data_IF_104856459821
#
_entry.id   IF_104856459821
#
_cell.length_a   1.000
_cell.length_b   1.000
_cell.length_c   1.000
_cell.angle_alpha   90.00
_cell.angle_beta   90.00
_cell.angle_gamma   90.00
#
_symmetry.space_group_name_H-M   'P 1'
#
loop_
_entity.id
_entity.type
_entity.pdbx_description
1 polymer ?
#
# COMPACT_ATOMS: atom_id res chain seq x y z
N UNK A 1 0.60 -11.11 15.47
CA UNK A 1 0.64 -10.62 13.96
C UNK A 1 0.26 -11.81 13.35
N UNK A 2 -0.09 -11.03 12.12
CA UNK A 2 -0.64 -11.75 10.98
C UNK A 2 -0.15 -11.97 9.76
N UNK A 3 -0.33 -13.11 8.59
CA UNK A 3 1.13 -13.43 7.69
C UNK A 3 0.19 -13.31 5.93
N UNK A 4 0.59 -12.28 5.54
CA UNK A 4 -0.08 -12.61 4.15
C UNK A 4 1.06 -13.04 3.49
N UNK A 5 0.59 -13.90 2.49
CA UNK A 5 1.22 -14.87 1.35
C UNK A 5 0.75 -14.43 -0.13
N UNK A 6 1.28 -13.38 -1.05
CA UNK A 6 0.90 -13.31 -2.16
C UNK A 6 1.80 -14.54 -3.40
N UNK A 7 0.46 -14.85 -4.08
CA UNK A 7 1.09 -16.26 -4.97
C UNK A 7 1.55 -15.28 -6.34
N UNK A 8 2.34 -16.12 -7.19
CA UNK A 8 2.82 -15.47 -7.89
C UNK A 8 2.40 -15.88 -9.34
N UNK A 9 1.86 -14.64 -9.98
CA UNK A 9 0.89 -14.49 -10.94
C UNK A 9 1.57 -15.29 -12.29
N UNK A 10 2.55 -15.30 -12.34
CA UNK A 10 3.72 -16.17 -13.61
C UNK A 10 4.14 -16.94 -13.53
N UNK A 11 4.35 -17.65 -11.84
CA UNK A 11 4.91 -18.94 -11.92
C UNK A 11 3.99 -19.65 -11.07
N UNK A 12 2.81 -20.18 -11.60
CA UNK A 12 1.97 -21.31 -10.52
C UNK A 12 2.56 -22.01 -9.33
N UNK A 13 1.97 -22.26 -8.17
CA UNK A 13 2.64 -22.89 -7.37
C UNK A 13 3.66 -22.58 -6.82
N UNK A 14 4.26 -20.59 -6.92
CA UNK A 14 5.19 -20.21 -6.49
C UNK A 14 4.52 -18.72 -5.83
N UNK A 15 5.59 -19.00 -4.75
CA UNK A 15 5.14 -17.34 -3.95
C UNK A 15 5.52 -16.50 -4.58
N UNK A 16 4.99 -15.24 -4.66
CA UNK A 16 5.61 -13.76 -4.82
C UNK A 16 6.42 -13.13 -3.93
N UNK A 17 5.80 -12.96 -3.20
CA UNK A 17 5.81 -12.46 -1.62
C UNK A 17 5.31 -13.15 -0.13
N UNK A 18 6.09 -12.83 0.79
CA UNK A 18 5.56 -13.18 2.05
C UNK A 18 5.50 -11.67 2.93
N UNK A 19 4.53 -11.26 3.82
CA UNK A 19 4.46 -10.40 4.50
C UNK A 19 4.07 -10.49 5.82
N UNK A 20 4.79 -10.47 7.25
CA UNK A 20 4.68 -10.67 8.10
C UNK A 20 4.32 -9.24 9.16
N UNK A 21 2.98 -9.27 9.31
CA UNK A 21 2.17 -7.97 9.12
C UNK A 21 2.19 -8.42 11.19
N UNK A 22 2.93 -6.61 11.47
CA UNK A 22 2.89 -6.60 12.72
C UNK A 22 2.71 -5.43 13.75
N UNK A 23 2.05 -4.97 14.57
CA UNK A 23 0.82 -4.81 15.26
C UNK A 23 2.00 -3.78 15.86
N UNK A 24 2.29 -2.37 15.78
CA UNK A 24 2.82 -1.04 16.59
C UNK A 24 2.14 -1.49 18.39
N UNK A 25 3.42 -1.66 18.72
CA UNK A 25 3.38 -1.89 20.19
C UNK A 25 3.80 -3.27 20.75
N UNK A 26 3.80 -4.55 19.94
CA UNK A 26 4.23 -5.12 20.09
C UNK A 26 5.57 -5.82 20.10
N UNK A 27 6.28 -4.67 19.64
CA UNK A 27 7.84 -4.68 19.40
C UNK A 27 8.76 -5.32 20.43
N UNK A 28 8.16 -5.82 21.98
CA UNK A 28 8.84 -6.56 22.65
C UNK A 28 9.05 -7.98 22.54
N UNK A 29 7.65 -8.45 21.95
CA UNK A 29 8.09 -10.16 21.41
C UNK A 29 9.06 -10.80 20.55
N UNK A 30 10.07 -11.73 21.59
CA UNK A 30 10.89 -12.35 21.04
C UNK A 30 10.92 -13.32 19.25
N UNK A 31 9.80 -13.30 19.39
CA UNK A 31 9.16 -14.46 18.22
C UNK A 31 9.20 -13.20 17.02
N UNK A 32 8.43 -12.18 17.32
CA UNK A 32 8.65 -11.02 16.34
C UNK A 32 10.06 -10.57 15.91
N UNK A 33 11.06 -10.27 16.70
CA UNK A 33 12.45 -10.51 16.44
C UNK A 33 12.65 -11.14 15.83
N UNK A 34 12.66 -12.44 15.85
CA UNK A 34 13.01 -13.46 15.28
C UNK A 34 12.52 -13.93 13.51
N UNK A 35 11.30 -13.39 13.64
CA UNK A 35 10.46 -13.53 12.37
C UNK A 35 11.27 -12.48 11.34
N UNK A 36 11.85 -10.92 12.12
CA UNK A 36 11.93 -9.84 11.35
C UNK A 36 13.53 -10.23 11.31
N UNK A 37 14.21 -10.94 11.70
CA UNK A 37 15.87 -11.08 11.80
C UNK A 37 15.58 -12.35 10.09
N UNK A 38 14.74 -13.04 10.01
CA UNK A 38 14.85 -13.79 8.66
C UNK A 38 14.93 -13.11 7.14
N UNK A 39 15.44 -12.49 7.05
CA UNK A 39 15.77 -11.46 6.17
C UNK A 39 16.58 -12.96 5.45
N UNK A 40 16.35 -13.30 4.13
CA UNK A 40 16.79 -13.85 3.10
C UNK A 40 18.39 -13.19 2.74
N UNK A 41 19.60 -13.69 3.37
CA UNK A 41 21.06 -13.24 2.53
C UNK A 41 21.16 -13.99 1.12
N UNK A 42 20.98 -12.99 0.02
CA UNK A 42 22.07 -13.38 -1.18
C UNK A 42 20.79 -13.77 -2.56
N UNK A 43 19.51 -13.78 -2.46
CA UNK A 43 18.36 -13.17 -3.20
C UNK A 43 17.40 -12.50 -3.11
N UNK A 44 16.88 -12.18 -3.80
CA UNK A 44 15.51 -11.12 -3.35
C UNK A 44 14.78 -11.29 -2.41
N UNK A 45 14.56 -10.80 -1.37
CA UNK A 45 13.96 -10.81 -0.33
C UNK A 45 12.29 -10.90 -0.25
N UNK A 46 11.77 -12.38 -0.07
CA UNK A 46 10.83 -12.54 -0.80
C UNK A 46 9.67 -12.77 0.85
N UNK A 47 10.42 -12.38 1.89
CA UNK A 47 9.65 -11.78 2.94
C UNK A 47 10.04 -10.40 3.77
N UNK A 48 9.24 -9.65 3.76
CA UNK A 48 9.14 -8.38 4.41
C UNK A 48 8.66 -8.47 5.70
N UNK A 49 8.72 -7.57 6.66
CA UNK A 49 8.18 -7.49 7.72
C UNK A 49 7.32 -6.36 7.98
N UNK A 50 6.25 -6.25 7.98
CA UNK A 50 5.27 -4.86 8.02
C UNK A 50 5.10 -4.36 9.20
N UNK A 51 4.77 -3.16 9.73
CA UNK A 51 4.72 -2.34 11.22
C UNK A 51 3.03 -1.55 10.74
N UNK A 52 1.75 -2.56 11.32
CA UNK A 52 0.96 -2.07 10.86
C UNK A 52 0.00 -1.46 11.99
N UNK A 53 -0.82 -0.77 11.98
CA UNK A 53 -1.20 0.37 10.68
C UNK A 53 -0.24 1.04 10.09
N UNK A 54 0.12 0.90 8.45
CA UNK A 54 0.77 1.24 7.69
C UNK A 54 0.23 3.68 7.83
N UNK A 55 0.68 4.18 8.67
CA UNK A 55 0.36 5.28 8.51
C UNK A 55 1.08 6.48 7.80
N UNK A 56 2.17 5.89 6.71
CA UNK A 56 3.06 7.17 6.42
C UNK A 56 3.01 5.52 4.72
N UNK A 57 2.29 5.95 3.46
CA UNK A 57 2.63 5.17 2.64
C UNK A 57 3.36 5.98 1.22
N UNK A 58 4.05 5.38 0.16
CA UNK A 58 4.44 6.06 -1.16
C UNK A 58 3.49 5.10 -1.86
N UNK A 59 2.76 5.52 -2.58
CA UNK A 59 1.68 4.73 -3.57
C UNK A 59 1.94 5.29 -4.82
N UNK A 60 2.56 4.17 -5.65
CA UNK A 60 3.14 4.13 -6.97
C UNK A 60 2.38 4.44 -7.94
N UNK A 61 0.96 4.08 -7.86
CA UNK A 61 -0.01 4.17 -9.12
C UNK A 61 -1.60 4.64 -8.43
N UNK A 62 -2.19 5.25 -9.55
CA UNK A 62 -3.21 5.49 -9.56
C UNK A 62 -4.25 4.68 -8.34
N UNK A 63 -4.88 3.32 -9.41
CA UNK A 63 -5.69 2.80 -8.96
C UNK A 63 -5.39 1.75 -7.20
N UNK A 64 -4.30 2.17 -6.13
CA UNK A 64 -4.08 1.79 -5.40
C UNK A 64 -4.47 3.02 -4.28
N UNK A 65 -3.86 4.34 -5.44
CA UNK A 65 -4.48 5.52 -4.45
C UNK A 65 -6.59 5.40 -4.33
N UNK A 66 -6.64 4.97 -5.64
CA UNK A 66 -8.06 5.11 -5.26
C UNK A 66 -8.98 3.89 -4.78
N UNK A 67 -8.30 2.85 -4.31
CA UNK A 67 -8.43 1.81 -3.32
C UNK A 67 -8.18 2.21 -2.07
N UNK A 68 -7.70 3.26 -1.71
CA UNK A 68 -6.89 3.94 -0.37
C UNK A 68 -8.41 4.74 -0.11
N UNK A 69 -8.71 4.92 -0.91
CA UNK A 69 -9.97 6.37 -0.90
C UNK A 69 -10.81 5.54 -0.73
N UNK A 70 -11.61 4.72 -1.33
CA UNK A 70 -12.86 3.90 -1.12
C UNK A 70 -12.51 3.31 0.45
N UNK A 71 -11.56 3.17 0.88
CA UNK A 71 -11.92 2.39 2.01
C UNK A 71 -11.47 3.52 2.86
N UNK A 72 -10.99 4.87 3.08
CA UNK A 72 -11.11 5.87 3.83
C UNK A 72 -9.43 5.62 4.68
N UNK A 73 -9.02 4.79 4.07
CA UNK A 73 -7.23 5.22 4.40
C UNK A 73 -6.29 6.27 3.50
N UNK A 74 -7.32 6.91 2.92
CA UNK A 74 -6.12 7.81 2.30
C UNK A 74 -5.34 8.75 2.70
N UNK A 75 -5.39 8.76 4.04
CA UNK A 75 -4.26 10.05 5.07
C UNK A 75 -2.82 8.93 5.27
N UNK A 76 -2.88 8.02 5.18
CA UNK A 76 -2.02 7.53 4.98
C UNK A 76 -0.89 7.46 3.50
N UNK A 77 -1.41 8.02 2.83
CA UNK A 77 -0.46 8.33 1.28
C UNK A 77 0.00 9.25 1.26
N UNK A 78 1.33 9.31 1.48
CA UNK A 78 2.15 10.44 1.74
C UNK A 78 2.88 11.19 0.33
N UNK A 79 3.01 9.93 -0.05
CA UNK A 79 3.65 10.13 -1.41
C UNK A 79 3.21 9.41 -2.44
N UNK A 80 3.04 9.93 -3.61
CA UNK A 80 2.98 9.52 -4.85
C UNK A 80 3.95 9.64 -5.84
N UNK A 81 3.61 8.32 -6.98
CA UNK A 81 4.12 8.75 -8.61
C UNK A 81 3.40 9.11 -9.77
N UNK A 82 4.12 9.28 -10.72
CA UNK A 82 2.89 9.99 -12.13
C UNK A 82 1.64 10.78 -11.65
N UNK A 83 1.93 11.62 -10.69
CA UNK A 83 1.31 12.56 -9.96
C UNK A 83 0.03 13.11 -10.81
N UNK A 84 0.46 13.41 -12.15
CA UNK A 84 -0.39 14.25 -13.49
C UNK A 84 -1.01 12.67 -13.43
N UNK A 85 -0.96 11.35 -13.67
CA UNK A 85 -1.95 10.79 -14.07
C UNK A 85 -2.96 10.47 -13.19
N UNK A 86 -2.82 10.65 -11.46
CA UNK A 86 -3.89 10.95 -10.55
C UNK A 86 -5.09 11.54 -11.05
N UNK A 87 -5.81 11.12 -10.85
CA UNK A 87 -7.24 11.96 -11.02
C UNK A 87 -8.27 11.99 -10.06
N UNK A 88 -7.29 11.89 -8.74
CA UNK A 88 -8.07 12.45 -7.53
C UNK A 88 -8.07 13.60 -6.91
N UNK A 89 -8.85 14.87 -6.83
CA UNK A 89 -9.27 15.97 -6.84
C UNK A 89 -8.41 16.07 -4.93
N UNK A 90 -8.53 15.34 -4.45
CA UNK A 90 -7.90 15.35 -2.89
C UNK A 90 -6.41 15.35 -3.01
N UNK A 91 -5.83 14.25 -3.61
CA UNK A 91 -4.30 14.01 -4.17
C UNK A 91 -3.90 15.43 -4.84
N UNK A 92 -4.52 15.87 -5.75
CA UNK A 92 -3.67 17.18 -6.30
C UNK A 92 -4.11 18.17 -5.70
N UNK A 93 -4.99 18.60 -4.80
CA UNK A 93 -5.04 19.24 -3.16
C UNK A 93 -4.00 19.14 -2.23
N UNK A 94 -3.61 18.27 -1.73
CA UNK A 94 -2.93 17.64 -0.93
C UNK A 94 -1.26 17.76 -1.80
N UNK A 95 -1.25 17.63 -2.80
CA UNK A 95 0.41 17.46 -3.55
C UNK A 95 0.43 19.16 -3.79
N UNK A 96 -0.44 19.98 -4.08
CA UNK A 96 -0.54 21.55 -3.97
C UNK A 96 0.18 22.05 -2.60
N UNK A 97 -0.63 21.60 -1.81
CA UNK A 97 -0.29 21.89 -0.26
C UNK A 97 1.78 21.90 -0.14
N UNK A 98 2.29 20.63 -0.66
CA UNK A 98 3.59 20.40 -0.62
C UNK A 98 4.32 21.36 -1.37
N UNK A 99 4.58 21.11 -2.91
CA UNK A 99 4.60 22.31 -3.80
C UNK A 99 4.59 23.89 -2.17
N UNK A 100 3.96 24.45 -2.17
CA UNK A 100 3.51 25.53 -1.39
C UNK A 100 4.38 25.77 -0.42
N UNK A 101 4.33 24.86 0.21
CA UNK A 101 5.28 24.68 1.88
C UNK A 101 6.78 24.70 1.00
N UNK A 102 6.72 23.57 0.41
CA UNK A 102 8.62 23.46 0.13
C UNK A 102 9.28 25.16 -0.65
N UNK A 103 8.38 25.67 -1.35
CA UNK A 103 8.31 27.32 -1.52
C UNK A 103 8.89 28.01 -0.16
N UNK A 104 7.90 27.95 0.53
CA UNK A 104 8.03 28.55 2.00
C UNK A 104 9.38 28.18 2.93
N UNK A 105 9.68 26.84 2.72
CA UNK A 105 10.50 26.41 3.83
C UNK A 105 11.94 27.05 3.54
N UNK A 106 12.37 27.29 2.50
CA UNK A 106 13.45 28.51 1.98
C UNK A 106 13.33 29.27 2.98
N UNK A 107 12.57 29.56 3.59
CA UNK A 107 12.56 31.12 4.37
C UNK A 107 12.64 30.04 5.97
N UNK A 108 11.90 29.60 6.51
CA UNK A 108 11.84 29.17 7.61
C UNK A 108 11.57 27.33 8.45
N UNK A 109 12.12 27.15 9.28
CA UNK A 109 12.69 25.64 9.67
C UNK A 109 11.04 24.78 10.00
N UNK A 110 11.16 23.85 9.82
CA UNK A 110 10.43 22.75 10.24
C UNK A 110 8.84 22.91 10.40
N UNK A 111 8.11 22.26 9.99
CA UNK A 111 6.97 21.12 9.61
C UNK A 111 6.27 20.97 8.75
N UNK A 112 6.22 19.82 8.07
CA UNK A 112 5.54 19.57 6.81
C UNK A 112 4.59 18.85 7.68
N UNK A 113 3.35 19.75 7.46
CA UNK A 113 1.69 20.00 7.79
C UNK A 113 1.57 18.29 7.81
N UNK A 114 1.03 17.94 8.11
CA UNK A 114 0.32 16.53 8.93
C UNK A 114 -0.79 15.83 7.35
N UNK A 115 -0.71 16.50 6.00
CA UNK A 115 -1.86 16.34 5.49
C UNK A 115 -1.31 16.79 3.99
N UNK A 116 0.13 17.09 3.64
CA UNK A 116 0.52 16.76 2.41
C UNK A 116 0.89 15.89 1.78
N UNK A 117 1.11 16.08 0.49
CA UNK A 117 1.42 15.10 -0.54
C UNK A 117 3.00 15.11 -1.06
N UNK A 118 3.66 14.26 -1.18
CA UNK A 118 5.04 14.51 -1.76
C UNK A 118 4.75 13.50 -3.49
N UNK A 119 5.29 15.02 -4.23
CA UNK A 119 5.32 14.17 -5.37
C UNK A 119 6.66 13.85 -5.77
N UNK A 120 6.86 12.25 -5.99
CA UNK A 120 7.89 11.24 -5.86
C UNK A 120 8.64 11.02 -7.58
N UNK A 121 8.25 11.72 -8.13
CA UNK A 121 8.31 11.62 -9.83
C UNK A 121 7.96 10.17 -10.46
N UNK A 122 8.36 9.80 -11.50
CA UNK A 122 8.04 8.51 -11.93
C UNK A 122 8.24 7.67 -11.65
N UNK A 123 7.53 6.22 -11.90
CA UNK A 123 7.01 5.14 -11.13
C UNK A 123 8.01 3.75 -11.76
N UNK A 124 8.36 4.70 -13.14
CA UNK A 124 9.52 3.36 -13.72
C UNK A 124 10.83 4.35 -12.99
N UNK A 125 10.90 5.53 -12.73
CA UNK A 125 12.34 6.40 -12.33
C UNK A 125 12.42 7.39 -11.06
N UNK A 126 11.80 6.58 -9.87
CA UNK A 126 11.18 7.48 -8.69
C UNK A 126 12.34 7.89 -8.41
N UNK A 127 11.92 9.51 -7.55
CA UNK A 127 12.73 9.91 -7.15
C UNK A 127 12.98 9.59 -5.63
N UNK A 128 14.45 9.21 -5.06
CA UNK A 128 15.21 8.16 -4.23
C UNK A 128 15.00 9.17 -3.18
N UNK A 129 15.57 10.89 -3.39
CA UNK A 129 15.64 11.15 -2.14
C UNK A 129 14.76 12.16 -1.40
N UNK A 130 13.46 12.09 -2.86
CA UNK A 130 12.12 12.15 -2.24
C UNK A 130 11.55 11.61 -0.71
N UNK A 131 11.53 10.27 -1.43
CA UNK A 131 11.17 9.19 -1.14
C UNK A 131 11.79 8.90 0.60
N UNK A 132 13.35 8.81 0.55
CA UNK A 132 14.19 9.14 1.58
C UNK A 132 13.44 9.93 2.79
N UNK A 133 13.45 11.34 2.52
CA UNK A 133 12.94 12.30 2.97
C UNK A 133 11.77 12.37 3.81
N UNK A 134 10.71 11.66 3.00
CA UNK A 134 9.49 11.28 3.40
C UNK A 134 9.26 10.37 4.68
N UNK A 135 10.26 9.03 4.56
CA UNK A 135 10.45 8.45 5.48
C UNK A 135 9.14 7.03 5.50
N UNK A 136 9.13 6.78 4.47
CA UNK A 136 7.61 5.62 4.45
C UNK A 136 7.51 4.77 4.87
N UNK A 137 6.53 4.31 5.86
CA UNK A 137 6.61 3.10 6.60
C UNK A 137 6.69 1.59 5.15
N UNK A 138 5.86 1.66 3.89
CA UNK A 138 5.63 1.04 3.13
C UNK A 138 5.76 1.77 1.54
N UNK A 139 5.82 1.09 0.62
CA UNK A 139 5.96 1.60 -0.92
C UNK A 139 4.81 0.35 -1.38
N UNK A 140 3.96 0.73 -1.72
CA UNK A 140 3.09 0.57 -2.34
C UNK A 140 3.03 0.31 -3.88
N UNK A 141 3.62 -0.78 -4.53
CA UNK A 141 3.82 -0.26 -6.19
C UNK A 141 2.85 -2.24 -7.24
N UNK A 142 2.42 -1.85 -8.38
CA UNK A 142 2.66 -2.99 -8.91
C UNK A 142 3.86 -3.66 -9.41
N UNK A 143 4.03 -4.89 -9.18
CA UNK A 143 4.91 -5.76 -9.69
C UNK A 143 5.15 -5.98 -11.23
N UNK A 144 6.00 -6.54 -11.86
CA UNK A 144 5.77 -6.82 -13.38
C UNK A 144 7.08 -7.77 -13.35
N UNK A 145 6.64 -9.11 -14.17
CA UNK A 145 7.32 -10.34 -14.67
C UNK A 145 8.79 -9.85 -14.86
N UNK A 146 10.05 -10.54 -14.07
CA UNK A 146 11.18 -10.46 -14.10
C UNK A 146 11.68 -9.08 -14.02
N UNK A 147 10.38 -8.09 -13.60
CA UNK A 147 11.23 -7.23 -12.71
C UNK A 147 13.21 -7.28 -11.89
N UNK A 148 13.28 -8.32 -11.79
CA UNK A 148 14.74 -8.13 -11.15
C UNK A 148 14.88 -7.84 -9.99
N UNK A 149 14.14 -7.00 -9.15
CA UNK A 149 14.31 -6.16 -7.88
C UNK A 149 14.01 -4.79 -8.85
N UNK A 150 13.64 -3.74 -7.15
CA UNK A 150 13.68 -2.50 -7.33
C UNK A 150 14.80 -1.41 -7.31
N UNK A 151 15.97 -1.99 -8.18
CA UNK A 151 17.33 -0.81 -7.83
C UNK A 151 17.30 -0.25 -6.62
N UNK A 152 17.17 0.81 -6.56
CA UNK A 152 18.11 1.39 -5.28
C UNK A 152 16.83 1.99 -4.22
N UNK A 153 15.41 0.77 -4.51
CA UNK A 153 14.24 1.33 -3.48
C UNK A 153 14.50 0.05 -2.92
N UNK A 154 15.30 -1.53 -3.34
CA UNK A 154 16.01 -2.50 -2.29
C UNK A 154 16.92 -1.89 -1.20
N UNK A 155 17.33 -1.18 -1.36
CA UNK A 155 18.53 -0.86 -0.71
C UNK A 155 17.89 -0.08 0.57
N UNK A 156 16.69 0.80 0.53
CA UNK A 156 15.92 1.84 1.36
C UNK A 156 15.72 1.01 2.81
N UNK A 157 15.39 -0.23 2.70
CA UNK A 157 15.06 -1.47 3.61
C UNK A 157 13.68 -0.88 4.26
N UNK A 158 12.93 -0.19 3.07
CA UNK A 158 11.17 -0.21 3.68
C UNK A 158 10.72 -1.12 2.66
N UNK A 159 9.61 -1.89 3.43
CA UNK A 159 8.99 -2.46 2.98
C UNK A 159 8.48 -2.44 1.44
N UNK A 160 8.56 -3.24 0.56
CA UNK A 160 8.05 -3.04 -0.75
C UNK A 160 6.27 -3.62 -1.15
N UNK A 161 5.38 -3.15 -0.87
CA UNK A 161 3.99 -4.07 -1.06
C UNK A 161 3.95 -4.61 -2.64
N UNK A 162 4.06 -5.63 -3.13
CA UNK A 162 4.08 -5.97 -4.66
C UNK A 162 2.59 -6.17 -4.45
N UNK A 163 1.60 -5.18 -5.13
CA UNK A 163 0.25 -5.46 -5.53
C UNK A 163 0.39 -6.23 -6.99
N UNK A 164 -0.19 -7.76 -7.21
CA UNK A 164 -0.39 -7.70 -8.35
C UNK A 164 -1.52 -8.02 -8.61
N UNK A 165 -2.61 -7.37 -7.92
CA UNK A 165 -4.16 -7.24 -8.16
C UNK A 165 -4.48 -7.00 -10.07
N UNK A 166 -3.73 -6.27 -10.62
CA UNK A 166 -3.88 -6.18 -11.71
C UNK A 166 -3.59 -7.45 -12.58
N UNK A 167 -3.25 -8.91 -12.10
CA UNK A 167 -3.04 -9.95 -12.63
C UNK A 167 -4.30 -10.85 -12.23
N UNK A 168 -4.93 -10.50 -11.89
CA UNK A 168 -5.96 -11.63 -10.79
C UNK A 168 -7.38 -11.64 -12.11
N UNK A 169 -7.48 -13.01 -12.83
CA UNK A 169 -8.11 -13.64 -13.81
C UNK A 169 -9.70 -13.01 -13.61
N UNK A 170 -10.02 -12.67 -12.36
CA UNK A 170 -11.29 -12.02 -11.81
C UNK A 170 -11.82 -11.11 -11.36
N UNK A 171 -12.79 -10.59 -11.43
CA UNK A 171 -13.50 -9.44 -11.10
C UNK A 171 -13.32 -9.35 -9.31
N UNK A 172 -13.98 -10.56 -8.90
CA UNK A 172 -13.39 -10.77 -7.32
C UNK A 172 -12.60 -10.99 -6.93
N UNK A 173 -11.58 -11.91 -7.57
CA UNK A 173 -10.29 -11.48 -7.38
C UNK A 173 -9.54 -10.75 -7.39
N UNK A 174 -9.67 -9.94 -7.99
CA UNK A 174 -8.81 -8.21 -8.19
C UNK A 174 -10.20 -7.14 -6.97
N UNK A 175 -11.30 -7.42 -6.40
CA UNK A 175 -11.84 -6.80 -5.88
C UNK A 175 -11.04 -7.38 -3.85
N UNK A 176 -10.84 -8.58 -4.26
CA UNK A 176 -10.40 -9.24 -2.70
C UNK A 176 -9.52 -8.52 -2.12
N UNK A 177 -8.50 -7.64 -2.93
CA UNK A 177 -7.24 -7.26 -2.66
C UNK A 177 -7.48 -5.91 -1.69
N UNK A 178 -8.68 -5.54 -1.75
CA UNK A 178 -9.18 -4.70 -0.49
C UNK A 178 -8.84 -5.06 0.72
N UNK A 179 -9.24 -6.41 1.12
CA UNK A 179 -9.32 -7.41 2.45
C UNK A 179 -7.48 -7.03 2.64
N UNK A 180 -6.78 -7.72 1.50
CA UNK A 180 -4.79 -7.28 2.23
C UNK A 180 -4.92 -5.90 2.35
N UNK A 181 -5.11 -4.46 1.72
CA UNK A 181 -4.66 -3.29 2.27
C UNK A 181 -5.43 -3.03 3.45
N UNK A 182 -6.78 -3.85 3.78
CA UNK A 182 -7.57 -3.28 5.15
C UNK A 182 -6.53 -3.97 5.81
N UNK A 183 -5.91 -4.94 5.84
CA UNK A 183 -4.89 -5.62 6.93
C UNK A 183 -3.73 -4.53 7.10
N UNK A 184 -2.98 -3.90 6.08
CA UNK A 184 -2.26 -3.22 5.91
C UNK A 184 -1.90 -1.95 7.01
N UNK A 185 -3.77 -1.17 6.66
CA UNK A 185 -4.12 0.07 7.29
C UNK A 185 -4.81 -0.26 8.93
N UNK A 186 -5.18 -1.55 8.92
CA UNK A 186 -6.19 -1.52 10.22
C UNK A 186 -5.27 -0.93 11.45
N UNK A 187 -6.56 0.04 12.04
CA UNK A 187 -6.04 0.27 13.05
C UNK A 187 -6.54 -0.38 14.35
N UNK A 188 -5.75 -1.10 15.61
CA UNK A 188 -6.44 -2.04 16.31
C UNK A 188 -7.06 -0.78 17.57
N UNK A 189 -7.97 -1.07 18.21
CA UNK A 189 -8.86 -0.48 19.04
C UNK A 189 -8.38 0.55 20.41
N UNK A 190 -6.86 -0.49 20.61
CA UNK A 190 -5.69 0.35 21.53
C UNK A 190 -4.84 1.17 21.02
N UNK A 191 -4.68 1.29 19.50
CA UNK A 191 -3.58 2.64 19.47
C UNK A 191 -4.39 3.54 19.65
N UNK A 192 -2.58 4.62 20.13
CA UNK A 192 -3.36 6.34 20.57
C UNK A 192 -4.10 6.84 19.41
N UNK A 193 -5.40 7.78 20.18
CA UNK A 193 -6.06 8.44 19.57
C UNK A 193 -5.42 9.26 18.50
N UNK A 194 -4.32 9.80 18.90
CA UNK A 194 -3.52 10.67 17.72
C UNK A 194 -3.26 10.00 16.32
N UNK A 195 -3.53 8.41 16.15
CA UNK A 195 -3.55 7.80 14.87
C UNK A 195 -4.02 8.42 14.28
N UNK A 196 -3.77 9.23 12.67
CA UNK A 196 -4.49 10.02 11.81
C UNK A 196 -5.13 8.82 10.65
N UNK A 197 -5.30 7.54 11.09
CA UNK A 197 -5.72 6.78 10.04
C UNK A 197 -6.67 6.25 10.71
N UNK A 198 -7.78 6.66 9.65
CA UNK A 198 -9.23 4.96 10.91
C UNK A 198 -8.98 4.07 10.49
N UNK A 199 -9.89 3.12 11.14
CA UNK A 199 -9.68 1.34 10.75
C UNK A 199 -10.28 1.30 9.35
N UNK A 200 -9.82 0.84 8.27
CA UNK A 200 -9.93 0.17 7.38
C UNK A 200 -10.19 -0.95 6.64
N UNK A 201 -9.82 -1.71 8.07
CA UNK A 201 -10.27 -3.28 7.79
C UNK A 201 -11.94 -3.10 7.77
N UNK A 202 -12.49 -2.81 8.41
CA UNK A 202 -14.09 -3.00 8.34
C UNK A 202 -14.75 -2.43 7.46
N UNK A 203 -14.37 -1.55 6.91
CA UNK A 203 -14.86 -1.21 5.84
C UNK A 203 -14.23 -2.30 4.45
N UNK A 204 -12.89 -2.62 4.21
CA UNK A 204 -12.70 -3.66 3.34
C UNK A 204 -13.64 -4.46 2.91
N UNK A 205 -13.92 -5.46 4.72
CA UNK A 205 -14.97 -6.60 4.06
C UNK A 205 -16.03 -5.91 3.68
N UNK A 206 -16.53 -4.92 4.26
CA UNK A 206 -17.69 -4.28 4.06
C UNK A 206 -18.18 -3.84 2.29
N UNK A 207 -17.20 -3.64 2.17
CA UNK A 207 -17.24 -3.13 0.78
C UNK A 207 -17.24 -3.93 -0.05
N UNK A 208 -16.40 -5.59 0.19
CA UNK A 208 -15.97 -6.28 -0.80
C UNK A 208 -17.29 -7.17 -0.41
N UNK A 209 -17.74 -7.39 0.55
CA UNK A 209 -19.24 -8.08 0.73
C UNK A 209 -20.58 -7.30 -0.25
N UNK A 210 -20.63 -6.65 -0.55
CA UNK A 210 -21.51 -5.53 -0.99
C UNK A 210 -20.54 -5.57 -2.77
N UNK A 211 -19.75 -5.95 -3.31
CA UNK A 211 -19.58 -6.31 -4.09
C UNK A 211 -19.08 -7.29 -4.88
N UNK A 212 -19.37 -8.68 -3.85
CA UNK A 212 -19.38 -9.77 -4.29
C UNK A 212 -20.46 -10.30 -4.44
N UNK A 213 -21.73 -9.77 -3.53
CA UNK A 213 -23.15 -9.92 -3.90
C UNK A 213 -23.83 -9.02 -5.47
N UNK A 214 -23.46 -8.10 -5.57
CA UNK A 214 -23.76 -7.56 -7.14
C UNK A 214 -23.16 -8.53 -7.74
N UNK A 215 -22.10 -8.77 -8.03
CA UNK A 215 -21.51 -9.34 -8.98
C UNK A 215 -22.05 -10.81 -9.28
N UNK A 216 -22.49 -11.83 -8.00
CA UNK A 216 -22.94 -13.01 -7.88
C UNK A 216 -24.88 -12.29 -8.61
N UNK A 217 -25.36 -11.40 -8.48
CA UNK A 217 -26.35 -11.25 -8.60
C UNK A 217 -26.43 -11.15 -10.18
N UNK A 218 -25.72 -10.48 -11.02
CA UNK A 218 -25.54 -9.95 -12.23
C UNK A 218 -24.78 -11.00 -13.27
N UNK A 219 -23.74 -12.15 -12.30
CA UNK A 219 -23.54 -13.40 -12.90
C UNK A 219 -24.61 -14.58 -12.92
N UNK A 220 -25.69 -14.46 -12.35
CA UNK A 220 -26.71 -15.30 -12.09
C UNK A 220 -27.46 -14.97 -13.33
N UNK A 221 -27.70 -13.48 -13.05
CA UNK A 221 -28.81 -12.95 -14.19
C UNK A 221 -28.17 -13.33 -15.70
N UNK A 222 -26.71 -12.73 -16.00
CA UNK A 222 -26.10 -13.28 -17.42
C UNK A 222 -26.27 -14.78 -17.59
N UNK A 223 -26.35 -15.95 -16.93
CA UNK A 223 -26.56 -17.10 -17.29
C UNK A 223 -27.55 -17.61 -17.29
N UNK A 224 -29.21 -16.66 -17.86
CA UNK A 224 -30.01 -16.58 -17.83
C UNK A 224 -30.22 -15.93 -20.00
N UNK A 225 -29.23 -15.63 -19.92
CA UNK A 225 -28.92 -15.08 -21.65
C UNK A 225 -28.35 -16.55 -22.36
N UNK A 226 -29.12 -16.29 -23.82
CA UNK A 226 -28.10 -17.46 -24.57
C UNK A 226 -26.77 -16.90 -25.40
N UNK A 227 -25.73 -17.62 -24.77
CA UNK A 227 -24.40 -17.69 -25.69
C UNK A 227 -24.43 -17.54 -26.67
#
# INVERSE_FOLDING_TARGET
YAEAIIANPWKAGTMLHRYILIPKGEEGDKTVAMLARRRSTGARCTTDTVRIPVERSAVFIAPHCQLMYEMGCQQAIRGVCDLDYINIPDVKKRAALSRNTAARKASAGNAAAGNSIVDCGSSMAPDIERIIALKPEAILLSPFENSGGYGKLDKLHIPIIEAADYMESSPLGRAEWMKFYGMLFKKDGNAPKTALAASCEPKADSLFAKIEKEYLKLKAEAAGYPK
#
